data_IF_899010093694
#
_entry.id   IF_899010093694
#
_cell.length_a   1.000
_cell.length_b   1.000
_cell.length_c   1.000
_cell.angle_alpha   90.00
_cell.angle_beta   90.00
_cell.angle_gamma   90.00
#
_symmetry.space_group_name_H-M   'P 1'
#
loop_
_entity.id
_entity.type
_entity.pdbx_description
1 polymer ?
#
# COMPACT_ATOMS: atom_id res chain seq x y z
N UNK A 1 -9.54 -18.75 -21.75
CA UNK A 1 -8.83 -18.76 -20.67
C UNK A 1 -8.48 -17.05 -20.12
N UNK A 2 -9.45 -16.91 -18.83
CA UNK A 2 -9.84 -15.42 -18.83
C UNK A 2 -8.68 -15.40 -17.52
N UNK A 3 -7.89 -14.51 -17.84
CA UNK A 3 -6.66 -14.06 -16.67
C UNK A 3 -7.57 -13.78 -15.33
N UNK A 4 -7.88 -14.13 -14.38
CA UNK A 4 -7.72 -13.42 -12.94
C UNK A 4 -6.90 -12.64 -12.90
N UNK A 5 -7.39 -10.79 -13.13
CA UNK A 5 -7.27 -10.02 -12.47
C UNK A 5 -7.19 -10.04 -11.02
N UNK A 6 -6.35 -10.38 -10.19
CA UNK A 6 -6.23 -10.32 -9.02
C UNK A 6 -5.93 -8.64 -8.87
N UNK A 7 -7.44 -8.29 -8.53
CA UNK A 7 -8.01 -6.94 -7.89
C UNK A 7 -7.55 -6.85 -6.43
N UNK A 8 -6.43 -5.59 -6.53
CA UNK A 8 -5.58 -5.76 -5.00
C UNK A 8 -7.03 -5.20 -4.34
N UNK A 9 -7.68 -5.97 -2.90
CA UNK A 9 -8.63 -5.48 -2.12
C UNK A 9 -8.64 -4.19 -2.03
N UNK A 10 -9.75 -3.31 -2.24
CA UNK A 10 -9.34 -1.83 -1.45
C UNK A 10 -9.77 -1.74 0.20
N UNK A 11 -9.38 -0.99 0.90
CA UNK A 11 -9.96 -1.04 2.43
C UNK A 11 -9.66 0.55 2.43
N UNK A 12 -10.66 1.10 3.36
CA UNK A 12 -10.82 2.46 3.73
C UNK A 12 -10.45 3.22 2.72
N UNK A 13 -10.16 3.68 1.18
CA UNK A 13 -9.96 4.08 0.12
C UNK A 13 -8.82 3.77 -0.27
N UNK A 14 -7.41 3.20 0.67
CA UNK A 14 -6.41 2.81 -0.34
C UNK A 14 -6.46 1.40 -0.53
N UNK A 15 -5.71 0.84 -1.71
CA UNK A 15 -5.03 0.00 -2.15
C UNK A 15 -4.18 -1.12 -1.55
N UNK A 16 -4.99 -2.33 -1.02
CA UNK A 16 -4.07 -3.35 -0.14
C UNK A 16 -2.92 -3.77 -0.89
N UNK A 17 -1.64 -4.10 0.01
CA UNK A 17 -0.71 -5.14 -0.75
C UNK A 17 -1.09 -6.59 -0.12
N UNK A 18 -0.77 -7.35 -1.01
CA UNK A 18 -0.61 -8.50 -0.94
C UNK A 18 -0.06 -9.18 0.59
N UNK A 19 0.71 -8.43 1.09
CA UNK A 19 2.10 -8.59 1.62
C UNK A 19 1.74 -8.71 3.20
N UNK A 20 2.10 -9.92 3.38
CA UNK A 20 1.73 -10.64 4.87
C UNK A 20 2.86 -9.72 5.79
N UNK A 21 2.60 -8.87 6.95
CA UNK A 21 3.35 -7.90 8.00
C UNK A 21 3.92 -9.64 8.62
N UNK A 22 5.05 -9.56 8.67
CA UNK A 22 5.95 -10.38 9.69
C UNK A 22 6.17 -9.77 10.57
N UNK A 23 6.10 -9.47 11.82
CA UNK A 23 6.48 -9.01 13.23
C UNK A 23 7.70 -9.50 13.31
N UNK A 24 8.63 -8.39 13.78
CA UNK A 24 9.93 -9.07 14.63
C UNK A 24 10.31 -10.25 15.16
N UNK A 25 10.91 -11.10 15.66
CA UNK A 25 10.86 -12.22 16.39
C UNK A 25 10.84 -11.61 17.60
N UNK A 26 11.91 -10.64 18.07
CA UNK A 26 11.61 -9.99 19.67
C UNK A 26 10.90 -8.77 19.69
N UNK A 27 9.86 -8.52 19.99
CA UNK A 27 8.94 -7.01 20.01
C UNK A 27 9.55 -6.48 21.16
N UNK A 28 9.79 -7.17 22.10
CA UNK A 28 10.25 -7.11 23.56
C UNK A 28 11.15 -5.56 24.07
N UNK A 29 12.41 -5.81 23.21
CA UNK A 29 13.35 -4.33 22.91
C UNK A 29 12.48 -3.22 22.28
N UNK A 30 12.10 -3.25 21.47
CA UNK A 30 11.76 -2.19 20.51
C UNK A 30 11.19 -1.13 21.50
N UNK A 31 11.22 -0.05 21.60
CA UNK A 31 10.95 0.89 21.50
C UNK A 31 9.36 1.01 21.72
N UNK A 32 8.59 2.37 22.12
CA UNK A 32 7.06 2.05 22.71
C UNK A 32 6.59 2.19 21.54
N UNK A 33 7.42 3.06 20.41
CA UNK A 33 6.85 3.61 19.27
C UNK A 33 7.19 2.78 18.19
N UNK A 34 8.30 2.00 18.08
CA UNK A 34 8.30 0.62 17.19
C UNK A 34 7.13 -0.49 17.69
N UNK A 35 7.07 -0.46 18.93
CA UNK A 35 5.89 -1.57 18.86
C UNK A 35 4.87 -1.39 18.95
N UNK A 36 4.52 0.22 18.53
CA UNK A 36 3.03 0.71 18.12
C UNK A 36 3.02 0.51 16.77
N UNK A 37 4.02 0.91 15.50
CA UNK A 37 4.01 0.77 14.46
C UNK A 37 3.80 -1.25 14.24
N UNK A 38 4.81 -1.71 15.11
CA UNK A 38 4.30 -2.99 14.48
C UNK A 38 2.85 -3.99 15.12
N UNK A 39 2.03 -3.26 16.34
CA UNK A 39 0.82 -3.47 16.80
C UNK A 39 0.19 -2.68 14.93
N UNK A 40 0.01 -1.94 14.89
CA UNK A 40 -0.62 -1.04 13.73
C UNK A 40 -0.78 -2.16 12.49
N UNK A 41 0.66 -2.80 12.10
CA UNK A 41 0.60 -3.34 10.71
C UNK A 41 -0.05 -4.91 11.00
N UNK A 42 0.14 -5.37 12.15
CA UNK A 42 -0.17 -6.55 12.46
C UNK A 42 -1.81 -6.47 13.02
N UNK A 43 -2.39 -5.59 13.24
CA UNK A 43 -3.81 -5.75 13.34
C UNK A 43 -4.39 -5.45 12.28
N UNK A 44 -3.76 -4.42 11.13
CA UNK A 44 -4.67 -4.42 9.55
C UNK A 44 -4.33 -5.73 8.78
N UNK A 45 -3.36 -6.00 8.80
CA UNK A 45 -2.44 -7.43 7.84
C UNK A 45 -2.94 -8.53 8.46
N UNK A 46 -2.93 -8.82 9.78
CA UNK A 46 -2.64 -10.22 10.30
C UNK A 46 -4.28 -10.70 10.79
N UNK A 47 -4.81 -9.05 11.42
CA UNK A 47 -5.68 -9.81 12.11
C UNK A 47 -7.34 -8.83 11.07
N UNK A 48 -6.76 -8.29 9.85
CA UNK A 48 -8.17 -7.79 9.15
C UNK A 48 -8.66 -6.65 9.68
N UNK A 49 -8.51 -5.78 10.47
CA UNK A 49 -9.09 -4.64 11.03
C UNK A 49 -9.09 -3.43 10.07
N UNK A 50 -10.07 -2.26 9.47
CA UNK A 50 -10.25 -1.47 8.96
C UNK A 50 -9.13 -0.84 9.62
N UNK A 51 -8.63 0.79 9.05
CA UNK A 51 -7.68 1.59 10.05
C UNK A 51 -8.53 2.42 10.79
N UNK A 52 -10.13 2.74 10.77
CA UNK A 52 -11.00 3.15 11.69
C UNK A 52 -10.83 2.33 13.03
N UNK A 53 -10.88 1.46 13.03
CA UNK A 53 -11.22 0.12 14.32
C UNK A 53 -9.94 0.23 15.18
N UNK A 54 -9.18 0.26 14.30
CA UNK A 54 -7.14 0.33 14.67
C UNK A 54 -7.15 1.97 15.43
N UNK A 55 -7.20 2.81 14.42
CA UNK A 55 -7.72 4.45 15.34
C UNK A 55 -8.42 4.14 16.99
N UNK A 56 -9.17 3.43 16.97
CA UNK A 56 -10.27 3.27 18.26
C UNK A 56 -10.26 2.56 18.88
N UNK A 57 -9.09 0.86 19.11
CA UNK A 57 -8.58 0.29 19.58
C UNK A 57 -6.85 0.61 20.36
N UNK A 58 -6.07 1.45 19.30
CA UNK A 58 -4.88 1.92 20.54
C UNK A 58 -5.44 3.23 20.57
N UNK A 59 -6.28 4.14 20.68
CA UNK A 59 -6.27 5.37 20.89
C UNK A 59 -5.28 6.36 19.94
N UNK A 60 -5.07 6.14 18.90
CA UNK A 60 -4.28 6.59 18.12
C UNK A 60 -4.62 7.69 16.70
N UNK A 61 -4.01 8.39 16.11
CA UNK A 61 -4.60 9.25 14.63
C UNK A 61 -4.58 8.30 14.16
N UNK A 62 -5.69 8.59 12.69
CA UNK A 62 -6.02 8.16 11.53
C UNK A 62 -4.74 8.54 10.77
N UNK A 63 -4.12 10.21 10.68
CA UNK A 63 -3.04 10.22 10.13
C UNK A 63 -1.64 8.85 10.12
N UNK A 64 -1.52 9.14 11.77
CA UNK A 64 -0.52 8.47 12.02
C UNK A 64 -0.46 6.78 11.37
N UNK A 65 -1.52 6.01 12.00
CA UNK A 65 -2.28 4.73 11.04
C UNK A 65 -1.69 4.44 9.41
N UNK A 66 -2.36 5.41 8.97
CA UNK A 66 -2.52 5.82 7.58
C UNK A 66 -0.77 5.77 7.46
N UNK A 67 -0.08 6.63 7.40
CA UNK A 67 1.58 6.57 7.49
C UNK A 67 1.97 5.49 7.79
N UNK A 68 1.63 5.24 8.77
CA UNK A 68 2.68 3.83 9.30
C UNK A 68 2.06 2.58 8.17
N UNK A 69 0.67 2.95 7.32
CA UNK A 69 0.86 1.31 6.81
C UNK A 69 1.62 1.71 5.80
N UNK A 70 1.15 2.74 4.94
CA UNK A 70 2.21 3.17 3.85
C UNK A 70 4.15 3.30 3.92
N UNK A 71 4.34 3.50 5.02
CA UNK A 71 6.25 3.61 5.27
C UNK A 71 6.37 2.09 5.42
N UNK A 72 4.99 0.96 5.55
CA UNK A 72 5.28 -0.47 5.48
C UNK A 72 4.78 -0.88 4.49
N UNK A 73 4.75 -0.28 3.27
CA UNK A 73 3.92 -1.13 1.94
C UNK A 73 3.30 -1.80 2.21
N UNK A 74 1.89 -1.44 3.80
CA UNK A 74 1.19 -2.37 3.43
C UNK A 74 -0.42 -1.87 2.67
N UNK A 75 -0.41 -0.27 2.18
CA UNK A 75 -1.08 0.08 1.38
C UNK A 75 -0.90 1.46 1.30
N UNK A 76 -1.08 1.62 -0.37
CA UNK A 76 -0.99 2.72 -1.15
C UNK A 76 -2.23 3.78 -1.25
N UNK A 77 -1.96 4.91 -1.84
CA UNK A 77 -2.86 6.33 -1.93
C UNK A 77 -3.31 5.45 -3.43
N UNK A 78 -4.28 5.40 -3.38
CA UNK A 78 -4.97 5.49 -5.00
C UNK A 78 -5.24 7.03 -5.43
N UNK A 79 -3.93 6.86 -6.73
CA UNK A 79 -3.78 8.10 -7.58
C UNK A 79 -5.40 7.96 -8.42
N UNK A 80 -6.24 8.83 -8.07
CA UNK A 80 -7.49 9.26 -9.13
C UNK A 80 -6.75 9.84 -10.34
N UNK A 81 -6.28 8.95 -11.02
CA UNK A 81 -5.90 9.58 -12.65
C UNK A 81 -4.43 9.60 -12.69
N UNK A 82 -4.15 8.04 -12.84
CA UNK A 82 -3.33 8.23 -14.80
C UNK A 82 -3.50 7.27 -15.21
N UNK A 83 -4.49 7.87 -16.43
CA UNK A 83 -5.28 6.55 -17.68
C UNK A 83 -3.34 5.87 -17.98
N UNK A 84 -3.50 4.77 -18.57
CA UNK A 84 -2.94 4.32 -19.41
C UNK A 84 -1.74 5.07 -20.21
N UNK A 85 -0.35 5.39 -19.84
CA UNK A 85 0.69 6.00 -20.54
C UNK A 85 1.89 5.08 -20.14
N UNK A 86 2.13 3.62 -21.09
CA UNK A 86 2.73 2.98 -21.06
C UNK A 86 3.68 3.77 -22.67
N UNK A 87 4.27 4.73 -22.78
CA UNK A 87 4.76 5.12 -24.18
C UNK A 87 5.06 4.08 -24.29
N UNK A 88 4.04 3.47 -24.95
CA UNK A 88 4.29 3.27 -26.61
C UNK A 88 5.56 3.51 -27.49
N UNK A 89 7.15 3.04 -27.25
CA UNK A 89 7.64 3.68 -27.86
C UNK A 89 7.61 2.86 -29.63
N UNK A 90 6.91 4.16 -30.14
CA UNK A 90 6.42 4.24 -31.50
C UNK A 90 7.66 4.77 -32.27
N UNK A 91 8.57 3.44 -32.55
CA UNK A 91 9.65 3.40 -33.74
C UNK A 91 8.50 4.02 -34.86
N UNK A 92 9.04 5.44 -34.78
CA UNK A 92 8.49 6.23 -36.25
C UNK A 92 10.15 6.10 -37.11
N UNK A 93 10.41 4.89 -37.90
CA UNK A 93 11.38 4.87 -39.01
C UNK A 93 10.60 5.75 -40.36
N UNK A 94 11.67 6.62 -40.81
CA UNK A 94 11.76 7.14 -42.23
C UNK A 94 11.04 8.23 -42.43
N UNK A 95 11.68 8.71 -43.13
CA UNK A 95 11.68 10.31 -44.07
C UNK A 95 11.50 11.49 -43.58
N UNK A 96 12.86 12.50 -44.38
CA UNK A 96 12.69 13.68 -44.59
C UNK A 96 13.84 13.16 -46.00
N UNK A 97 13.21 13.69 -47.35
CA UNK A 97 14.04 13.91 -48.08
C UNK A 97 14.31 15.50 -47.97
N UNK A 98 15.41 15.91 -48.34
CA UNK A 98 15.92 17.55 -48.38
C UNK A 98 15.40 17.57 -50.17
N UNK A 99 14.96 19.04 -50.27
CA UNK A 99 14.80 19.60 -51.36
C UNK A 99 16.29 19.84 -51.94
#
# INVERSE_FOLDING_TARGET
MSMAQSVSPERDGFQVTQRHFKAPPNTTFLDPVAKRKVTICNLFSNHGLSMRDIVRVLDESYGRVVNTLIEQGLVYERRKGRAETQPKVDRRHSFFNKL
#
